data_IF_526826271393
#
_entry.id   IF_526826271393
#
_cell.length_a   1.000
_cell.length_b   1.000
_cell.length_c   1.000
_cell.angle_alpha   90.00
_cell.angle_beta   90.00
_cell.angle_gamma   90.00
#
_symmetry.space_group_name_H-M   'P 1'
#
loop_
_entity.id
_entity.type
_entity.pdbx_description
1 polymer ?
#
# COMPACT_ATOMS: atom_id res chain seq x y z
N UNK A 1 -63.11 21.56 -13.99
CA UNK A 1 -61.61 21.69 -12.92
C UNK A 1 -61.20 20.27 -12.62
N UNK A 2 -61.08 19.50 -12.95
CA UNK A 2 -60.46 18.03 -12.64
C UNK A 2 -59.26 18.33 -13.62
N UNK A 3 -59.02 18.64 -14.70
CA UNK A 3 -57.43 18.99 -15.53
C UNK A 3 -56.24 19.32 -14.20
N UNK A 4 -56.76 20.39 -13.28
CA UNK A 4 -55.89 21.34 -12.77
C UNK A 4 -55.31 20.52 -11.44
N UNK A 5 -55.93 19.40 -10.81
CA UNK A 5 -55.74 18.80 -9.64
C UNK A 5 -54.44 17.29 -10.24
N UNK A 6 -55.40 17.06 -11.29
CA UNK A 6 -54.21 15.97 -11.64
C UNK A 6 -52.80 16.76 -12.27
N UNK A 7 -52.95 17.47 -12.50
CA UNK A 7 -51.55 18.04 -13.71
C UNK A 7 -50.65 18.40 -12.03
N UNK A 8 -51.24 19.29 -10.86
CA UNK A 8 -50.57 19.65 -9.28
C UNK A 8 -49.94 18.13 -9.02
N UNK A 9 -51.04 17.15 -9.09
CA UNK A 9 -50.21 15.57 -8.34
C UNK A 9 -49.80 14.96 -8.90
N UNK A 10 -49.28 15.52 -10.31
CA UNK A 10 -48.20 14.58 -11.77
C UNK A 10 -46.57 15.93 -10.94
N UNK A 11 -47.51 17.08 -10.82
CA UNK A 11 -45.55 17.57 -10.48
C UNK A 11 -45.31 17.06 -8.99
N UNK A 12 -46.35 17.00 -8.24
CA UNK A 12 -45.51 16.55 -6.86
C UNK A 12 -44.96 15.65 -6.94
N UNK A 13 -45.42 14.60 -7.56
CA UNK A 13 -44.97 12.86 -7.69
C UNK A 13 -43.73 12.88 -8.49
N UNK A 14 -43.35 13.90 -9.73
CA UNK A 14 -42.17 13.90 -10.68
C UNK A 14 -41.09 14.83 -9.31
N UNK A 15 -41.52 15.67 -8.73
CA UNK A 15 -40.71 16.41 -7.71
C UNK A 15 -40.20 15.28 -6.89
N UNK A 16 -41.15 14.53 -5.84
CA UNK A 16 -41.08 13.25 -5.70
C UNK A 16 -39.82 11.79 -5.64
N UNK A 17 -40.45 11.89 -6.56
CA UNK A 17 -39.00 10.83 -7.78
C UNK A 17 -37.64 11.58 -7.89
N UNK A 18 -37.81 13.02 -8.41
CA UNK A 18 -36.34 13.23 -8.26
C UNK A 18 -35.72 13.30 -7.17
N UNK A 19 -36.30 13.59 -6.33
CA UNK A 19 -35.59 14.02 -4.75
C UNK A 19 -35.25 13.02 -4.26
N UNK A 20 -36.11 11.23 -4.51
CA UNK A 20 -35.72 10.34 -4.06
C UNK A 20 -34.29 9.99 -5.24
N UNK A 21 -34.13 10.28 -6.24
CA UNK A 21 -33.31 9.71 -7.18
C UNK A 21 -32.05 10.56 -7.13
N UNK A 22 -32.62 11.73 -6.75
CA UNK A 22 -30.67 12.47 -6.34
C UNK A 22 -30.08 12.32 -4.66
N UNK A 23 -31.01 11.26 -3.86
CA UNK A 23 -31.01 10.99 -2.35
C UNK A 23 -30.16 9.19 -2.60
N UNK A 24 -30.44 8.56 -3.62
CA UNK A 24 -30.07 6.97 -4.39
C UNK A 24 -28.82 7.88 -4.82
N UNK A 25 -28.32 8.65 -5.28
CA UNK A 25 -27.33 9.08 -6.32
C UNK A 25 -26.27 9.45 -4.96
N UNK A 26 -26.74 10.57 -4.14
CA UNK A 26 -26.01 10.60 -2.75
C UNK A 26 -25.40 9.63 -1.88
N UNK A 27 -26.08 8.49 -1.56
CA UNK A 27 -25.82 7.81 -0.95
C UNK A 27 -25.11 7.10 -1.60
N UNK A 28 -25.10 6.34 -3.15
CA UNK A 28 -24.00 5.81 -3.67
C UNK A 28 -22.71 6.19 -3.63
N UNK A 29 -22.91 7.48 -3.86
CA UNK A 29 -21.20 8.18 -3.44
C UNK A 29 -20.98 8.33 -2.59
N UNK A 30 -21.91 7.76 -1.07
CA UNK A 30 -21.26 7.65 0.39
C UNK A 30 -20.68 5.97 0.45
N UNK A 31 -21.53 5.74 -0.13
CA UNK A 31 -21.00 3.95 0.20
C UNK A 31 -19.92 3.95 -0.81
N UNK A 32 -19.31 4.45 -2.12
CA UNK A 32 -18.31 4.31 -2.31
C UNK A 32 -17.30 4.88 -1.61
N UNK A 33 -17.05 6.11 -0.74
CA UNK A 33 -16.98 6.94 -0.09
C UNK A 33 -15.92 6.22 1.14
N UNK A 34 -16.94 5.43 1.45
CA UNK A 34 -16.82 4.54 2.71
C UNK A 34 -15.95 2.94 2.32
N UNK A 35 -15.42 2.83 0.85
CA UNK A 35 -15.15 1.28 0.53
C UNK A 35 -13.64 2.27 0.00
N UNK A 36 -13.20 3.37 -0.48
CA UNK A 36 -11.97 3.97 -0.59
C UNK A 36 -11.38 4.46 0.40
N UNK A 37 -11.90 4.71 1.85
CA UNK A 37 -11.45 4.57 3.17
C UNK A 37 -10.94 3.55 3.39
N UNK A 38 -11.14 2.10 2.95
CA UNK A 38 -11.11 1.28 3.89
C UNK A 38 -10.15 0.71 2.80
N UNK A 39 -10.38 1.14 1.51
CA UNK A 39 -8.86 0.32 0.56
C UNK A 39 -7.68 1.31 1.42
N UNK A 40 -7.84 2.38 1.50
CA UNK A 40 -6.65 3.17 2.02
C UNK A 40 -6.66 2.98 3.16
N UNK A 41 -6.88 2.47 4.47
CA UNK A 41 -6.44 1.87 5.09
C UNK A 41 -5.85 0.50 5.01
N UNK A 42 -6.09 0.08 4.67
CA UNK A 42 -5.83 -1.55 3.83
C UNK A 42 -4.27 -1.41 2.99
N UNK A 43 -4.41 -0.03 2.55
CA UNK A 43 -3.00 0.37 1.82
C UNK A 43 -2.05 0.84 2.83
N UNK A 44 -2.53 1.39 3.91
CA UNK A 44 -1.68 1.83 5.05
C UNK A 44 -0.76 0.94 5.90
N UNK A 45 -2.06 -0.39 6.26
CA UNK A 45 -1.26 -1.45 6.89
C UNK A 45 -0.36 -1.98 6.29
N UNK A 46 -0.53 -2.85 4.89
CA UNK A 46 0.78 -2.91 4.04
C UNK A 46 1.75 -2.37 4.24
N UNK A 47 1.69 -0.96 3.60
CA UNK A 47 2.90 -0.22 3.51
C UNK A 47 3.74 -0.10 5.40
N UNK A 48 2.75 -0.39 6.16
CA UNK A 48 3.53 -0.77 7.38
C UNK A 48 3.81 -1.50 7.50
N UNK A 49 4.14 -2.55 6.97
CA UNK A 49 3.93 -4.50 7.51
C UNK A 49 5.45 -3.84 6.46
N UNK A 50 5.83 -3.89 5.31
CA UNK A 50 6.50 -4.00 4.22
C UNK A 50 8.08 -2.72 4.53
N UNK A 51 7.67 -1.88 5.50
CA UNK A 51 8.42 -1.17 6.20
C UNK A 51 9.07 -1.97 7.47
N UNK A 52 8.48 -2.61 8.37
CA UNK A 52 8.73 -3.83 9.35
C UNK A 52 9.69 -4.86 8.80
N UNK A 53 9.13 -5.68 7.71
CA UNK A 53 9.67 -6.31 6.91
C UNK A 53 11.29 -6.10 6.28
N UNK A 54 11.29 -4.98 6.01
CA UNK A 54 12.22 -4.18 5.14
C UNK A 54 13.20 -3.88 6.39
N UNK A 55 12.85 -3.12 7.77
CA UNK A 55 14.21 -2.92 8.68
C UNK A 55 14.32 -4.27 9.18
N UNK A 56 13.59 -5.45 9.39
CA UNK A 56 13.89 -6.87 9.60
C UNK A 56 15.15 -7.67 8.73
N UNK A 57 15.07 -7.80 7.65
CA UNK A 57 15.63 -7.58 6.19
C UNK A 57 17.28 -7.06 7.05
N UNK A 58 16.65 -5.71 6.89
CA UNK A 58 18.35 -5.05 7.33
C UNK A 58 18.87 -5.49 8.99
N UNK A 59 18.37 -5.42 9.78
CA UNK A 59 18.95 -5.81 10.82
C UNK A 59 19.35 -7.38 10.95
N UNK A 60 18.34 -8.27 10.19
CA UNK A 60 19.52 -9.90 9.99
C UNK A 60 20.42 -9.69 8.84
N UNK A 61 21.06 -8.94 8.08
CA UNK A 61 21.85 -8.54 6.79
C UNK A 61 22.75 -7.54 7.41
N UNK A 62 22.60 -7.41 9.01
CA UNK A 62 23.63 -6.30 9.46
C UNK A 62 24.98 -6.86 9.37
N UNK A 63 26.24 -6.73 9.11
CA UNK A 63 27.28 -7.11 9.44
C UNK A 63 27.36 -7.61 11.02
N UNK A 64 27.03 -6.97 11.95
CA UNK A 64 27.07 -7.17 13.39
C UNK A 64 26.18 -8.78 13.72
N UNK A 65 24.85 -8.29 13.21
CA UNK A 65 24.26 -9.53 13.23
C UNK A 65 24.92 -10.92 12.66
N UNK A 66 25.33 -10.67 11.45
CA UNK A 66 26.32 -11.76 10.82
C UNK A 66 27.32 -12.32 11.47
N UNK A 67 28.41 -10.87 12.01
CA UNK A 67 29.54 -11.48 12.96
C UNK A 67 29.57 -12.16 14.59
N UNK A 68 28.27 -11.75 14.90
CA UNK A 68 27.62 -12.28 16.02
C UNK A 68 27.15 -14.14 15.37
N UNK A 69 26.40 -14.23 14.75
CA UNK A 69 26.18 -15.60 14.46
C UNK A 69 27.14 -16.61 14.26
N UNK A 70 28.05 -16.23 12.82
CA UNK A 70 29.20 -16.46 12.50
C UNK A 70 30.42 -16.92 13.82
N UNK A 71 30.55 -16.12 15.01
CA UNK A 71 31.28 -16.85 15.94
C UNK A 71 30.54 -16.97 17.36
N UNK A 72 29.28 -17.11 17.44
CA UNK A 72 28.31 -18.51 18.53
C UNK A 72 27.88 -19.10 17.84
N UNK A 73 27.50 -19.51 16.74
CA UNK A 73 26.96 -20.86 16.20
C UNK A 73 27.33 -21.37 15.15
N UNK A 74 28.85 -20.95 14.54
CA UNK A 74 29.81 -21.62 13.73
C UNK A 74 31.09 -21.92 14.08
N UNK A 75 31.52 -21.25 14.96
CA UNK A 75 32.68 -20.84 15.58
C UNK A 75 33.90 -20.24 14.86
N UNK A 76 33.19 -19.51 14.11
CA UNK A 76 34.03 -19.06 13.14
C UNK A 76 35.37 -18.05 14.08
N UNK A 77 36.46 -17.67 13.11
CA UNK A 77 37.40 -16.75 14.06
C UNK A 77 37.86 -16.55 12.93
N UNK A 78 37.81 -14.78 13.33
CA UNK A 78 38.24 -13.65 12.45
C UNK A 78 39.12 -13.71 11.94
N UNK A 79 39.65 -13.80 10.47
CA UNK A 79 41.02 -13.88 9.53
C UNK A 79 41.15 -12.53 9.77
N UNK A 80 42.86 -13.04 9.62
CA UNK A 80 43.56 -12.18 9.79
C UNK A 80 43.84 -11.32 8.14
N UNK A 81 43.74 -9.72 8.43
CA UNK A 81 43.41 -8.77 7.71
C UNK A 81 44.47 -8.91 6.01
N UNK A 82 45.25 -9.12 6.81
CA UNK A 82 46.90 -8.68 5.90
C UNK A 82 46.84 -10.31 4.39
N UNK A 83 45.94 -11.16 5.32
CA UNK A 83 45.56 -12.79 4.32
C UNK A 83 44.55 -12.36 3.37
N UNK A 84 43.73 -11.26 3.43
CA UNK A 84 42.36 -11.73 3.04
C UNK A 84 42.95 -11.13 1.26
N UNK A 85 42.71 -11.24 0.59
CA UNK A 85 43.18 -10.62 -0.93
C UNK A 85 41.47 -10.35 -1.45
N UNK A 86 40.73 -9.46 -1.85
CA UNK A 86 39.94 -9.09 -2.60
C UNK A 86 39.82 -9.28 -4.07
N UNK A 87 39.03 -9.99 -5.00
CA UNK A 87 38.95 -10.10 -6.31
C UNK A 87 38.80 -8.54 -7.25
N UNK A 88 39.26 -7.77 -8.02
CA UNK A 88 38.70 -6.78 -8.31
C UNK A 88 37.96 -7.21 -9.36
N UNK A 89 36.98 -6.95 -9.38
CA UNK A 89 35.72 -6.77 -9.98
C UNK A 89 35.37 -5.79 -11.53
N UNK A 90 35.64 -6.34 -12.72
CA UNK A 90 35.80 -5.88 -13.93
C UNK A 90 34.77 -5.96 -14.60
N UNK A 91 33.81 -4.86 -14.23
CA UNK A 91 32.59 -4.45 -14.51
C UNK A 91 32.75 -4.23 -16.26
N UNK A 92 32.17 -5.51 -16.91
CA UNK A 92 32.49 -5.15 -18.48
C UNK A 92 31.35 -3.96 -18.80
N UNK A 93 32.24 -2.38 -19.01
CA UNK A 93 31.35 -1.48 -19.34
C UNK A 93 30.98 -1.44 -20.90
N UNK A 94 30.86 -2.25 -21.47
CA UNK A 94 30.74 -2.70 -23.04
C UNK A 94 28.93 -2.48 -23.73
N UNK A 95 28.18 -2.39 -23.17
CA UNK A 95 26.69 -2.72 -23.19
C UNK A 95 26.20 -1.36 -22.77
N UNK A 96 26.43 -0.07 -22.81
CA UNK A 96 26.02 1.16 -23.03
C UNK A 96 26.59 2.41 -23.80
N UNK A 97 25.83 1.82 -25.00
CA UNK A 97 26.08 2.95 -25.63
C UNK A 97 24.62 2.54 -26.98
#
# INVERSE_FOLDING_TARGET
MVGSFSTVLVAIAAAAGLCLFYLSQSTHVAALGYQIDGLEARVADLRAEQQQLTFEIGVARSPSTIEVEAQNELRLVALDPTVVRFATRSIDQTHLK
#
